data_IF_995805391352
#
_entry.id   IF_995805391352
#
_cell.length_a   1.000
_cell.length_b   1.000
_cell.length_c   1.000
_cell.angle_alpha   90.00
_cell.angle_beta   90.00
_cell.angle_gamma   90.00
#
_symmetry.space_group_name_H-M   'P 1'
#
loop_
_entity.id
_entity.type
_entity.pdbx_description
1 polymer ?
#
# COMPACT_ATOMS: atom_id res chain seq x y z
N UNK A 1 -18.07 27.31 -37.18
CA UNK A 1 -17.55 28.36 -37.16
C UNK A 1 -16.18 28.38 -36.84
N UNK A 2 -16.07 27.50 -35.28
CA UNK A 2 -14.63 28.16 -34.68
C UNK A 2 -13.24 27.24 -35.31
N UNK A 3 -13.31 26.43 -36.62
CA UNK A 3 -12.10 26.43 -37.34
C UNK A 3 -11.44 27.35 -37.96
N UNK A 4 -12.28 28.21 -38.66
CA UNK A 4 -11.75 29.59 -39.69
C UNK A 4 -11.50 30.76 -38.15
N UNK A 5 -11.89 30.60 -37.06
CA UNK A 5 -11.49 31.62 -35.97
C UNK A 5 -9.90 31.02 -35.22
N UNK A 6 -9.36 29.83 -35.74
CA UNK A 6 -7.71 29.45 -35.36
C UNK A 6 -7.18 30.41 -36.04
N UNK A 7 -5.59 30.56 -34.80
CA UNK A 7 -4.83 31.32 -35.36
C UNK A 7 -3.87 30.84 -36.62
N UNK A 8 -3.53 29.51 -37.06
CA UNK A 8 -2.86 28.74 -37.44
C UNK A 8 -3.50 28.74 -38.99
N UNK A 9 -5.07 28.21 -39.39
CA UNK A 9 -5.57 28.44 -39.94
C UNK A 9 -5.89 29.57 -40.71
N UNK A 10 -5.68 30.95 -40.00
CA UNK A 10 -5.88 32.26 -40.39
C UNK A 10 -4.30 32.34 -41.19
N UNK A 11 -3.55 31.61 -40.39
CA UNK A 11 -1.70 31.89 -41.45
C UNK A 11 -1.52 31.52 -42.38
N UNK A 12 -2.23 29.89 -42.73
CA UNK A 12 -1.97 29.29 -43.61
C UNK A 12 -2.99 30.12 -44.83
N UNK A 13 -3.68 30.04 -44.78
CA UNK A 13 -4.97 30.93 -45.60
C UNK A 13 -4.32 32.19 -46.25
N UNK A 14 -3.35 32.97 -45.18
CA UNK A 14 -3.03 34.43 -45.77
C UNK A 14 -1.67 33.74 -46.44
N UNK A 15 -0.77 33.21 -45.67
CA UNK A 15 0.23 32.78 -46.49
C UNK A 15 0.32 31.83 -47.87
N UNK A 16 -1.06 31.19 -48.08
CA UNK A 16 -1.48 30.28 -49.15
C UNK A 16 -1.88 31.86 -50.07
N UNK A 17 -2.40 32.40 -49.82
CA UNK A 17 -2.96 33.73 -50.60
C UNK A 17 -1.92 34.22 -51.43
N UNK A 18 -1.10 34.82 -50.59
CA UNK A 18 0.27 35.91 -50.96
C UNK A 18 0.84 34.39 -51.38
N UNK A 19 1.13 33.21 -51.82
CA UNK A 19 1.90 32.73 -52.75
C UNK A 19 0.92 32.50 -53.95
N UNK A 20 -0.01 32.74 -53.94
CA UNK A 20 -0.74 32.59 -55.13
C UNK A 20 -0.81 34.05 -56.22
N UNK A 21 -1.24 35.22 -55.34
CA UNK A 21 -0.84 36.08 -55.73
C UNK A 21 0.11 36.28 -56.29
N UNK A 22 1.57 35.82 -56.02
CA UNK A 22 3.09 36.09 -56.65
C UNK A 22 3.13 34.64 -57.65
N UNK A 23 2.54 33.54 -57.74
CA UNK A 23 2.35 32.83 -59.09
C UNK A 23 2.07 33.16 -60.12
N UNK A 24 0.47 34.32 -59.69
CA UNK A 24 -0.57 34.67 -60.61
C UNK A 24 0.14 35.89 -61.36
N UNK A 25 0.72 36.86 -60.53
CA UNK A 25 1.82 37.87 -61.09
C UNK A 25 3.20 37.50 -62.05
N UNK A 26 3.71 36.38 -61.59
CA UNK A 26 4.50 35.31 -62.32
C UNK A 26 4.07 35.16 -64.20
N UNK A 27 3.30 34.23 -63.71
CA UNK A 27 2.49 33.80 -65.04
C UNK A 27 1.64 34.89 -66.14
N UNK A 28 1.32 36.07 -65.64
CA UNK A 28 1.13 37.07 -66.31
C UNK A 28 2.28 37.24 -67.07
N UNK A 29 3.73 38.11 -66.46
CA UNK A 29 4.69 38.17 -66.95
C UNK A 29 4.94 37.21 -68.25
N UNK A 30 4.93 36.01 -68.07
CA UNK A 30 5.49 34.90 -68.99
C UNK A 30 4.53 34.53 -70.27
N UNK A 31 3.30 34.20 -70.08
CA UNK A 31 2.03 33.84 -70.80
C UNK A 31 0.63 34.08 -70.21
N UNK A 32 0.15 35.45 -70.96
CA UNK A 32 -1.45 35.35 -70.20
C UNK A 32 -2.39 33.68 -70.47
N UNK A 33 -1.89 32.87 -71.09
CA UNK A 33 -2.96 31.52 -70.94
C UNK A 33 -2.94 30.86 -69.92
N UNK A 34 -1.43 30.88 -69.56
CA UNK A 34 -0.54 30.00 -68.73
C UNK A 34 -1.13 30.33 -66.80
N UNK A 35 -2.07 31.39 -66.97
CA UNK A 35 -2.26 31.88 -65.63
C UNK A 35 -3.50 31.17 -65.02
N UNK A 36 -4.51 30.35 -66.18
CA UNK A 36 -5.11 29.75 -65.74
C UNK A 36 -5.02 28.25 -64.94
N UNK A 37 -4.45 27.56 -65.68
CA UNK A 37 -3.55 26.75 -65.10
C UNK A 37 -3.25 26.88 -63.90
N UNK A 38 -2.25 27.86 -63.64
CA UNK A 38 -1.59 28.14 -62.70
C UNK A 38 -2.43 28.16 -61.69
N UNK A 39 -3.51 29.08 -61.63
CA UNK A 39 -4.47 29.49 -60.68
C UNK A 39 -5.68 28.30 -60.32
N UNK A 40 -6.00 27.53 -61.33
CA UNK A 40 -6.02 26.36 -60.88
C UNK A 40 -5.62 24.88 -59.71
N UNK A 41 -4.16 25.47 -60.51
CA UNK A 41 -3.44 23.96 -59.82
C UNK A 41 -3.20 24.05 -58.12
N UNK A 42 -3.11 25.99 -57.72
CA UNK A 42 -2.87 26.74 -56.28
C UNK A 42 -4.16 26.43 -55.79
N UNK A 43 -5.49 26.62 -56.09
CA UNK A 43 -6.51 26.59 -55.53
C UNK A 43 -7.03 25.00 -55.13
N UNK A 44 -6.49 23.93 -56.26
CA UNK A 44 -6.78 22.48 -55.83
C UNK A 44 -5.52 22.15 -54.75
N UNK A 45 -4.10 22.26 -54.92
CA UNK A 45 -3.89 22.09 -53.62
C UNK A 45 -4.13 23.28 -52.23
N UNK A 46 -4.39 24.20 -52.17
CA UNK A 46 -5.14 25.08 -51.39
C UNK A 46 -6.71 24.50 -50.79
N UNK A 47 -6.91 23.91 -51.66
CA UNK A 47 -8.43 23.19 -51.01
C UNK A 47 -7.74 21.70 -50.46
N UNK A 48 -7.05 20.90 -50.95
CA UNK A 48 -6.69 19.69 -50.16
C UNK A 48 -5.95 19.55 -48.72
N UNK A 49 -4.82 21.04 -49.17
CA UNK A 49 -4.23 21.29 -47.44
C UNK A 49 -5.40 21.70 -46.25
N UNK A 50 -6.27 22.62 -46.72
CA UNK A 50 -7.13 22.60 -45.92
C UNK A 50 -8.31 21.61 -45.22
N UNK A 51 -8.56 20.48 -46.14
CA UNK A 51 -9.01 19.57 -45.93
C UNK A 51 -8.54 18.71 -45.12
N UNK A 52 -6.94 18.21 -45.22
CA UNK A 52 -6.20 17.31 -44.30
C UNK A 52 -6.23 18.17 -42.80
N UNK A 53 -6.26 19.57 -43.23
CA UNK A 53 -5.94 20.34 -41.93
C UNK A 53 -7.25 20.34 -40.93
N UNK A 54 -8.34 20.58 -41.41
CA UNK A 54 -9.56 20.00 -40.71
C UNK A 54 -10.07 18.84 -40.47
N UNK A 55 -9.49 17.54 -41.50
CA UNK A 55 -9.33 16.51 -40.74
C UNK A 55 -8.60 16.17 -39.65
N UNK A 56 -7.15 16.62 -39.06
CA UNK A 56 -6.35 17.05 -38.37
C UNK A 56 -6.91 17.59 -36.91
N UNK A 57 -7.77 18.52 -36.92
CA UNK A 57 -8.40 19.17 -36.12
C UNK A 57 -9.69 18.31 -35.59
N UNK A 58 -10.43 17.93 -36.87
CA UNK A 58 -11.52 17.28 -36.10
C UNK A 58 -10.99 15.94 -35.03
N UNK A 59 -9.80 15.04 -35.67
CA UNK A 59 -9.37 14.06 -34.92
C UNK A 59 -8.52 14.82 -33.07
N UNK A 60 -8.01 15.79 -33.29
CA UNK A 60 -7.55 16.44 -32.04
C UNK A 60 -8.98 16.59 -31.42
N UNK A 61 -9.75 17.40 -31.58
CA UNK A 61 -11.04 17.44 -31.03
C UNK A 61 -11.91 16.36 -30.27
N UNK A 62 -11.87 15.07 -31.03
CA UNK A 62 -11.91 14.05 -30.40
C UNK A 62 -11.36 13.29 -30.16
N UNK A 63 -9.96 13.69 -29.67
CA UNK A 63 -9.12 13.16 -28.52
C UNK A 63 -9.20 13.41 -27.44
N UNK A 64 -9.32 14.92 -27.67
CA UNK A 64 -9.74 15.73 -26.23
C UNK A 64 -10.77 15.13 -25.73
N UNK A 65 -11.83 15.32 -25.90
CA UNK A 65 -13.14 14.98 -25.68
C UNK A 65 -12.78 13.47 -24.80
N UNK A 66 -12.24 12.43 -25.46
CA UNK A 66 -11.70 11.25 -24.97
C UNK A 66 -11.46 11.44 -23.57
N UNK A 67 -10.30 12.29 -23.53
CA UNK A 67 -9.39 12.64 -21.97
C UNK A 67 -10.70 13.17 -21.17
N UNK A 68 -11.32 13.63 -21.65
CA UNK A 68 -12.77 14.66 -20.51
C UNK A 68 -13.35 13.18 -20.43
N UNK A 69 -13.92 12.57 -20.93
CA UNK A 69 -14.48 11.30 -20.83
C UNK A 69 -13.48 10.51 -19.65
N UNK A 70 -12.69 10.08 -20.07
CA UNK A 70 -11.95 8.91 -18.77
C UNK A 70 -11.93 9.89 -17.71
N UNK A 71 -11.68 11.16 -17.98
CA UNK A 71 -11.46 11.43 -16.56
C UNK A 71 -12.59 12.07 -15.79
N UNK A 72 -13.69 11.19 -16.10
CA UNK A 72 -14.99 11.08 -15.73
C UNK A 72 -15.80 9.93 -15.02
N UNK A 73 -14.37 9.27 -15.45
CA UNK A 73 -14.84 7.47 -15.01
C UNK A 73 -15.74 6.58 -16.28
N UNK A 74 -15.98 7.08 -17.42
CA UNK A 74 -16.30 6.46 -18.24
C UNK A 74 -15.45 5.44 -19.15
N UNK A 75 -15.51 4.55 -18.77
CA UNK A 75 -14.40 3.21 -19.02
C UNK A 75 -15.02 2.29 -20.06
N UNK A 76 -16.01 2.58 -21.08
CA UNK A 76 -16.79 1.55 -22.12
C UNK A 76 -16.33 2.72 -23.46
N UNK A 77 -15.68 3.07 -23.70
CA UNK A 77 -15.17 3.40 -24.87
C UNK A 77 -14.44 2.76 -25.52
N UNK A 78 -14.36 1.85 -26.11
CA UNK A 78 -13.61 1.08 -27.59
C UNK A 78 -12.93 2.20 -28.72
N UNK A 79 -11.74 2.45 -28.82
CA UNK A 79 -11.75 2.70 -29.64
C UNK A 79 -10.80 2.29 -31.03
N UNK A 80 -11.50 2.24 -31.85
CA UNK A 80 -11.03 1.19 -33.54
C UNK A 80 -10.92 2.84 -34.41
N UNK A 81 -10.80 3.82 -33.95
CA UNK A 81 -10.77 4.78 -34.96
C UNK A 81 -9.12 5.68 -35.05
N UNK A 82 -8.46 5.11 -33.92
CA UNK A 82 -6.89 5.96 -34.34
C UNK A 82 -5.53 4.84 -34.75
N UNK A 83 -5.95 4.11 -35.57
CA UNK A 83 -5.46 3.04 -35.98
C UNK A 83 -3.35 2.86 -36.42
N UNK A 84 -3.97 4.87 -37.12
CA UNK A 84 -2.42 4.76 -38.11
C UNK A 84 -2.25 6.17 -37.85
N UNK A 85 -0.59 6.54 -37.48
CA UNK A 85 0.22 8.09 -38.07
C UNK A 85 0.57 8.32 -36.57
N UNK A 86 0.79 9.73 -36.23
CA UNK A 86 1.67 10.76 -34.95
C UNK A 86 0.33 10.89 -34.36
N UNK A 87 -0.61 10.70 -34.37
CA UNK A 87 -1.54 10.83 -33.20
C UNK A 87 -2.06 9.83 -32.31
N UNK A 88 -1.87 8.52 -33.30
CA UNK A 88 -2.24 7.02 -32.98
C UNK A 88 -0.43 7.24 -31.51
N UNK A 89 0.22 7.18 -31.55
CA UNK A 89 1.58 7.12 -30.76
C UNK A 89 1.27 8.16 -29.42
N UNK A 90 0.49 9.34 -29.59
CA UNK A 90 -0.17 10.07 -29.05
C UNK A 90 -1.00 9.81 -27.75
N UNK A 91 -1.71 9.31 -28.79
CA UNK A 91 -3.41 8.39 -27.99
C UNK A 91 -2.64 7.76 -27.14
N UNK A 92 -1.81 6.62 -27.82
CA UNK A 92 -1.50 5.75 -27.07
C UNK A 92 -1.12 6.07 -25.24
N UNK A 93 0.25 6.89 -25.26
CA UNK A 93 0.82 7.47 -24.87
C UNK A 93 -0.18 8.06 -23.05
N UNK A 94 -1.01 8.99 -24.35
CA UNK A 94 -1.94 9.60 -23.25
C UNK A 94 -2.81 8.70 -22.54
N UNK A 95 -3.21 7.57 -22.80
CA UNK A 95 -3.91 6.54 -22.43
C UNK A 95 -3.38 5.54 -21.67
N UNK A 96 -1.60 5.29 -21.57
CA UNK A 96 -1.38 4.79 -20.64
C UNK A 96 -0.78 5.41 -19.48
N UNK A 97 -0.94 6.91 -19.46
CA UNK A 97 -0.75 7.64 -18.56
C UNK A 97 -2.25 7.93 -17.59
N UNK A 98 -2.68 8.09 -18.39
CA UNK A 98 -4.55 7.95 -17.52
C UNK A 98 -4.77 6.72 -16.86
N UNK A 99 -4.51 5.82 -17.46
CA UNK A 99 -4.52 4.63 -16.99
C UNK A 99 -3.57 4.25 -15.51
N UNK A 100 -2.61 4.45 -15.76
CA UNK A 100 -1.48 5.00 -14.46
C UNK A 100 -2.51 5.94 -13.31
N UNK A 101 -2.55 6.83 -13.70
CA UNK A 101 -3.94 7.91 -12.91
C UNK A 101 -4.86 6.92 -12.22
N UNK A 102 -5.21 6.14 -12.83
CA UNK A 102 -6.43 6.14 -12.49
C UNK A 102 -6.06 4.79 -11.28
N UNK A 103 -5.40 3.79 -11.77
CA UNK A 103 -4.60 2.66 -11.18
C UNK A 103 -4.01 3.29 -9.52
N UNK A 104 -3.69 4.13 -9.24
CA UNK A 104 -3.18 5.23 -8.70
C UNK A 104 -4.14 5.85 -7.82
N UNK A 105 -4.91 6.71 -8.28
CA UNK A 105 -5.78 7.03 -7.82
C UNK A 105 -6.96 5.97 -6.92
N UNK A 106 -7.15 4.74 -7.86
CA UNK A 106 -7.87 3.69 -6.57
C UNK A 106 -6.99 3.13 -5.84
N UNK A 107 -5.37 2.83 -5.63
CA UNK A 107 -4.96 2.51 -5.23
C UNK A 107 -4.72 3.43 -3.58
N UNK A 108 -4.36 4.88 -3.88
CA UNK A 108 -4.68 5.95 -2.83
C UNK A 108 -5.92 5.67 -2.13
N UNK A 109 -7.05 5.78 -2.96
CA UNK A 109 -8.25 5.48 -2.09
C UNK A 109 -8.40 4.03 -1.52
N UNK A 110 -7.90 2.86 -1.65
CA UNK A 110 -7.63 1.78 -1.00
C UNK A 110 -7.22 2.19 0.28
N UNK A 111 -5.85 2.60 0.20
CA UNK A 111 -4.94 3.21 1.40
C UNK A 111 -5.14 3.77 1.97
N UNK A 112 -6.62 5.07 1.88
CA UNK A 112 -7.08 5.71 2.29
C UNK A 112 -8.34 5.02 3.73
N UNK A 113 -8.63 4.35 2.93
CA UNK A 113 -10.13 3.57 3.60
C UNK A 113 -9.23 2.25 4.70
N UNK A 114 -8.04 1.69 4.19
CA UNK A 114 -7.24 0.98 5.14
C UNK A 114 -6.85 1.60 6.84
N UNK A 115 -6.21 2.95 5.96
CA UNK A 115 -6.10 3.80 7.32
C UNK A 115 -7.44 4.51 7.63
N UNK A 116 -8.44 4.31 7.45
CA UNK A 116 -9.84 5.15 8.45
C UNK A 116 -10.08 4.11 9.25
N UNK A 117 -10.13 2.65 8.74
CA UNK A 117 -10.52 1.49 9.38
C UNK A 117 -9.47 1.32 10.88
N UNK A 118 -8.20 1.64 10.12
CA UNK A 118 -7.11 1.29 11.35
C UNK A 118 -7.23 2.07 12.28
N UNK A 119 -7.60 3.27 11.98
CA UNK A 119 -7.65 4.84 13.06
C UNK A 119 -9.09 3.91 13.78
N UNK A 120 -10.34 3.50 13.34
CA UNK A 120 -11.03 3.21 14.11
C UNK A 120 -11.35 1.82 15.07
N UNK A 121 -10.48 1.15 14.68
CA UNK A 121 -9.59 0.14 14.99
C UNK A 121 -8.77 0.50 16.30
N UNK A 122 -8.10 1.13 16.26
CA UNK A 122 -6.93 1.85 17.06
C UNK A 122 -8.30 2.55 18.62
N UNK A 123 -8.76 3.51 17.79
CA UNK A 123 -10.12 4.45 19.06
C UNK A 123 -10.87 3.06 19.66
N UNK A 124 -11.35 1.90 18.93
CA UNK A 124 -11.99 1.43 19.89
C UNK A 124 -11.48 0.39 20.79
N UNK A 125 -10.47 0.00 20.44
CA UNK A 125 -8.97 -0.29 21.26
C UNK A 125 -8.55 0.49 22.79
N UNK A 126 -8.50 1.41 22.07
CA UNK A 126 -8.13 2.27 23.76
C UNK A 126 -9.06 2.62 24.64
N UNK A 127 -10.67 2.66 23.85
CA UNK A 127 -11.49 3.24 24.43
C UNK A 127 -11.91 2.26 25.77
N UNK A 128 -12.06 1.15 25.85
CA UNK A 128 -12.11 0.19 26.10
C UNK A 128 -11.14 0.23 27.47
N UNK A 129 -10.06 -0.07 27.62
CA UNK A 129 -9.18 -0.37 28.82
C UNK A 129 -9.72 1.34 29.55
N UNK A 130 -9.40 2.47 28.62
CA UNK A 130 -10.17 3.65 29.07
C UNK A 130 -11.06 4.09 30.08
N UNK A 131 -12.31 3.25 29.47
CA UNK A 131 -13.34 3.41 30.13
C UNK A 131 -13.47 2.26 31.52
N UNK A 132 -12.73 1.42 31.43
CA UNK A 132 -12.34 0.31 32.25
C UNK A 132 -11.65 1.09 33.70
N UNK A 133 -10.72 1.96 33.56
CA UNK A 133 -9.66 2.70 34.48
C UNK A 133 -10.41 3.84 34.74
N UNK A 134 -11.64 4.47 34.31
CA UNK A 134 -12.75 5.29 34.98
C UNK A 134 -13.08 4.79 35.68
N UNK A 135 -14.09 3.06 35.70
CA UNK A 135 -14.79 2.66 36.15
C UNK A 135 -14.01 2.33 37.74
N UNK A 136 -12.80 1.60 37.16
CA UNK A 136 -11.95 1.56 38.39
C UNK A 136 -11.40 2.62 39.39
N UNK A 137 -11.15 4.01 38.99
CA UNK A 137 -10.69 4.70 39.49
C UNK A 137 -12.25 5.64 40.65
N UNK A 138 -13.34 5.17 39.64
CA UNK A 138 -14.92 5.68 40.68
C UNK A 138 -14.87 4.89 41.93
N UNK A 139 -14.74 3.25 42.11
CA UNK A 139 -14.63 2.41 42.91
C UNK A 139 -13.96 2.95 43.82
N UNK A 140 -12.71 3.42 43.68
CA UNK A 140 -11.62 3.91 44.31
C UNK A 140 -11.82 4.83 45.64
N UNK A 141 -12.56 5.61 45.01
CA UNK A 141 -13.64 6.77 45.64
C UNK A 141 -14.50 6.04 47.05
N UNK A 142 -14.46 5.06 47.09
CA UNK A 142 -15.33 4.17 47.96
C UNK A 142 -15.29 4.10 49.48
N UNK A 143 -15.48 4.87 49.98
CA UNK A 143 -14.72 4.73 51.78
C UNK A 143 -15.09 3.35 52.11
N UNK A 144 -15.96 2.55 52.04
CA UNK A 144 -16.04 1.28 52.68
C UNK A 144 -15.29 0.38 52.35
N UNK A 145 -14.46 0.52 51.51
CA UNK A 145 -13.61 -0.87 50.41
C UNK A 145 -12.46 -0.90 51.81
N UNK A 146 -12.15 -2.59 51.81
CA UNK A 146 -11.10 -3.09 52.57
C UNK A 146 -9.88 -2.75 51.80
N UNK A 147 -8.66 -2.99 52.90
CA UNK A 147 -7.24 -2.38 52.24
C UNK A 147 -7.10 -3.58 50.90
N UNK A 148 -7.78 -4.74 51.20
CA UNK A 148 -7.26 -5.78 50.21
C UNK A 148 -8.17 -5.65 49.24
N UNK A 149 -9.13 -5.04 49.15
CA UNK A 149 -10.40 -4.83 47.93
C UNK A 149 -9.47 -3.49 46.93
N UNK A 150 -9.04 -2.16 47.93
CA UNK A 150 -8.41 -1.22 47.47
C UNK A 150 -6.86 -1.51 46.69
N UNK A 151 -6.25 -2.46 46.97
CA UNK A 151 -5.02 -2.89 47.10
C UNK A 151 -5.50 -3.46 45.11
N UNK A 152 -6.26 -4.92 45.38
CA UNK A 152 -6.74 -5.51 43.66
C UNK A 152 -7.11 -4.81 42.79
N UNK A 153 -7.63 -3.68 43.27
CA UNK A 153 -8.12 -2.54 42.02
C UNK A 153 -7.25 -1.84 41.64
N UNK A 154 -6.26 -1.20 42.50
CA UNK A 154 -4.97 -0.57 42.17
C UNK A 154 -3.97 -1.24 40.83
N UNK A 155 -3.83 -3.15 41.55
CA UNK A 155 -2.99 -3.94 40.76
C UNK A 155 -3.97 -3.68 39.05
N UNK A 156 -5.64 -3.39 39.05
CA UNK A 156 -5.94 -3.77 38.19
C UNK A 156 -5.91 -2.88 37.18
N UNK A 157 -5.47 -1.54 37.68
CA UNK A 157 -5.94 -0.38 37.07
C UNK A 157 -4.14 -0.23 36.65
N UNK A 158 -3.07 -0.71 37.28
CA UNK A 158 -1.39 -0.98 36.51
C UNK A 158 -1.67 -2.06 35.50
N UNK A 159 -2.39 -2.63 35.75
CA UNK A 159 -2.26 -3.43 34.36
C UNK A 159 -2.80 -2.83 33.13
N UNK A 160 -4.23 -2.23 33.42
CA UNK A 160 -4.98 -1.99 32.40
C UNK A 160 -3.94 -0.69 32.06
N UNK A 161 -2.91 0.17 32.61
CA UNK A 161 -2.35 1.05 32.15
C UNK A 161 -1.01 0.31 31.29
N UNK A 162 -0.69 -0.33 31.56
CA UNK A 162 0.69 -1.00 31.44
C UNK A 162 0.42 -1.80 29.56
N UNK A 163 -0.61 -2.40 29.59
CA UNK A 163 -1.55 -2.55 28.86
C UNK A 163 -1.66 -1.71 27.35
N UNK A 164 -2.32 -0.96 28.10
CA UNK A 164 -2.30 0.57 27.26
C UNK A 164 -1.16 1.27 26.46
N UNK A 165 0.13 1.45 27.28
CA UNK A 165 1.51 1.53 26.76
C UNK A 165 2.33 0.48 25.53
N UNK A 166 1.98 -0.87 26.15
CA UNK A 166 2.55 -1.59 25.35
C UNK A 166 1.58 -1.30 23.36
N UNK A 167 0.05 -0.97 24.27
CA UNK A 167 -0.40 -1.02 22.57
C UNK A 167 0.02 0.40 21.68
N UNK A 168 0.20 1.50 22.78
CA UNK A 168 0.63 2.80 21.51
C UNK A 168 2.16 2.48 21.38
N UNK A 169 3.16 1.68 22.25
CA UNK A 169 3.85 0.99 21.57
C UNK A 169 4.50 0.64 20.71
N UNK A 170 3.43 -0.66 20.17
CA UNK A 170 3.49 -1.62 19.31
C UNK A 170 2.93 -0.58 17.87
N UNK A 171 1.67 -0.18 18.30
CA UNK A 171 1.10 0.74 17.22
C UNK A 171 2.39 2.02 16.56
N UNK A 172 2.92 2.43 17.27
CA UNK A 172 4.23 3.13 16.82
C UNK A 172 5.35 2.45 16.19
N UNK A 173 5.13 1.27 16.59
CA UNK A 173 6.57 0.61 15.84
C UNK A 173 5.61 0.15 14.39
N UNK A 174 4.81 -0.88 14.20
CA UNK A 174 3.77 -0.58 13.15
C UNK A 174 4.38 0.30 12.17
N UNK A 175 3.54 1.41 12.98
CA UNK A 175 3.72 2.72 12.06
C UNK A 175 4.71 3.40 11.02
N UNK A 176 6.15 3.35 11.82
CA UNK A 176 7.32 3.73 11.58
C UNK A 176 8.05 2.41 10.81
N UNK A 177 7.49 1.31 10.96
CA UNK A 177 8.21 0.44 9.99
C UNK A 177 7.05 0.15 8.40
N UNK A 178 5.92 0.79 8.31
CA UNK A 178 4.91 0.96 6.94
C UNK A 178 5.77 2.26 6.75
N UNK A 179 5.96 2.75 7.13
CA UNK A 179 6.67 4.63 6.81
C UNK A 179 7.46 4.69 6.13
N UNK A 180 8.41 3.44 6.40
CA UNK A 180 9.51 3.02 5.86
C UNK A 180 10.77 4.30 6.34
N UNK A 181 10.21 4.47 7.44
CA UNK A 181 10.99 5.86 8.76
C UNK A 181 12.05 5.02 9.47
N UNK A 182 12.44 3.59 9.19
CA UNK A 182 12.79 2.81 10.36
C UNK A 182 14.03 2.14 9.45
N UNK A 183 15.55 2.85 9.75
CA UNK A 183 16.73 1.89 9.16
C UNK A 183 17.06 0.64 9.27
N UNK A 184 16.75 -0.23 8.95
CA UNK A 184 17.15 -1.55 9.59
C UNK A 184 18.26 -1.82 9.59
N UNK A 185 19.32 -2.44 10.46
CA UNK A 185 20.66 -2.39 10.80
C UNK A 185 20.98 -4.12 10.27
N UNK A 186 21.21 -4.37 9.47
CA UNK A 186 21.53 -5.68 8.78
C UNK A 186 22.79 -5.97 8.77
N UNK A 187 22.84 -7.41 9.63
CA UNK A 187 24.16 -7.82 9.90
C UNK A 187 24.12 -9.15 9.81
N UNK A 188 25.34 -9.82 9.71
CA UNK A 188 25.74 -11.08 9.94
C UNK A 188 25.68 -11.74 11.05
N UNK A 189 25.05 -12.83 11.20
CA UNK A 189 24.54 -13.12 12.61
C UNK A 189 24.32 -14.66 12.89
N UNK A 190 24.23 -15.55 13.70
CA UNK A 190 24.19 -16.59 14.22
C UNK A 190 22.55 -16.72 14.45
N UNK A 191 21.90 -17.70 13.92
CA UNK A 191 20.48 -17.57 14.25
C UNK A 191 19.78 -17.68 15.36
N UNK A 192 20.75 -18.76 15.78
CA UNK A 192 20.75 -19.62 17.43
C UNK A 192 20.74 -18.47 18.38
N UNK A 193 21.25 -16.89 18.41
CA UNK A 193 21.67 -15.92 19.14
C UNK A 193 20.49 -15.01 19.21
N UNK A 194 20.14 -15.07 18.34
CA UNK A 194 18.29 -14.06 17.66
C UNK A 194 17.38 -14.84 18.13
N UNK A 195 17.49 -16.46 18.16
CA UNK A 195 16.19 -17.21 18.51
C UNK A 195 16.67 -17.33 20.74
N UNK A 196 17.42 -17.36 21.10
CA UNK A 196 17.53 -17.31 22.52
C UNK A 196 17.47 -15.92 22.84
N UNK A 197 17.52 -14.65 22.33
CA UNK A 197 17.23 -13.37 22.79
C UNK A 197 15.62 -13.23 22.31
N UNK A 198 15.35 -13.58 22.04
CA UNK A 198 13.07 -13.93 21.49
C UNK A 198 13.24 -14.32 22.94
N UNK A 199 13.86 -15.49 23.31
CA UNK A 199 13.05 -16.64 23.85
C UNK A 199 13.44 -15.73 25.60
N UNK A 200 14.50 -15.43 25.84
CA UNK A 200 14.69 -14.97 27.23
C UNK A 200 14.02 -14.14 28.15
N UNK A 201 13.25 -13.29 27.58
CA UNK A 201 12.13 -12.49 28.15
C UNK A 201 10.81 -13.30 28.16
N UNK A 202 10.44 -14.39 27.77
CA UNK A 202 9.70 -14.97 27.55
C UNK A 202 9.80 -16.49 28.55
N UNK A 203 10.75 -16.60 28.99
CA UNK A 203 10.87 -17.68 30.00
C UNK A 203 10.42 -18.26 31.31
N UNK A 204 10.14 -17.06 31.68
CA UNK A 204 9.84 -16.91 33.58
C UNK A 204 7.96 -17.51 32.90
N UNK A 205 7.66 -16.60 31.45
CA UNK A 205 6.17 -17.01 31.46
C UNK A 205 5.73 -18.61 31.06
N UNK A 206 7.15 -18.74 30.23
CA UNK A 206 6.46 -20.19 29.85
C UNK A 206 7.12 -21.27 31.32
N UNK A 207 7.76 -20.92 32.42
CA UNK A 207 8.11 -21.56 32.99
C UNK A 207 6.88 -21.61 34.32
N UNK A 208 6.32 -20.32 34.33
CA UNK A 208 5.31 -20.19 35.17
C UNK A 208 3.65 -21.21 34.78
N UNK A 209 3.60 -21.61 33.49
CA UNK A 209 2.94 -22.59 32.75
C UNK A 209 3.66 -23.83 32.56
N UNK A 210 4.44 -23.94 32.84
CA UNK A 210 5.52 -25.65 33.41
C UNK A 210 5.59 -25.81 31.77
N UNK A 211 5.71 -25.00 31.00
CA UNK A 211 6.19 -25.33 29.30
C UNK A 211 7.41 -25.24 29.10
N UNK A 212 7.64 -26.66 28.04
CA UNK A 212 8.98 -26.51 27.37
C UNK A 212 9.04 -26.20 26.24
N UNK A 213 10.11 -25.17 26.17
CA UNK A 213 10.87 -24.65 24.84
C UNK A 213 11.67 -25.58 24.30
N UNK A 214 11.57 -26.08 23.08
CA UNK A 214 12.30 -26.91 22.60
C UNK A 214 13.37 -26.07 21.40
N UNK A 215 14.67 -26.36 21.04
CA UNK A 215 15.23 -25.38 20.10
C UNK A 215 16.19 -26.07 19.40
N UNK A 216 15.93 -26.59 17.57
CA UNK A 216 16.61 -27.29 17.02
C UNK A 216 16.78 -26.08 15.95
N UNK A 217 17.97 -25.10 15.99
CA UNK A 217 18.29 -24.35 15.33
C UNK A 217 20.35 -24.96 15.23
N UNK A 218 20.50 -25.08 13.75
CA UNK A 218 21.69 -25.45 13.58
C UNK A 218 22.55 -24.19 13.89
N UNK A 219 23.78 -24.79 14.59
CA UNK A 219 24.43 -23.76 15.44
C UNK A 219 25.07 -22.89 14.42
N UNK A 220 25.46 -23.56 13.30
CA UNK A 220 26.55 -22.85 12.40
C UNK A 220 25.58 -22.04 11.05
N UNK A 221 24.44 -21.58 11.55
CA UNK A 221 23.55 -20.73 10.59
C UNK A 221 23.21 -19.76 10.75
N UNK A 222 24.08 -18.76 9.84
CA UNK A 222 24.13 -17.43 9.79
C UNK A 222 23.03 -17.14 8.82
N UNK A 223 22.52 -15.52 9.16
CA UNK A 223 21.76 -15.05 8.28
C UNK A 223 21.95 -13.52 8.65
N UNK A 224 21.39 -12.99 7.38
CA UNK A 224 21.92 -11.38 7.34
C UNK A 224 19.85 -11.04 7.71
N UNK A 225 20.27 -10.47 8.70
CA UNK A 225 19.01 -9.68 9.25
C UNK A 225 19.25 -8.60 10.19
N UNK A 226 18.25 -7.67 10.87
CA UNK A 226 18.24 -6.66 11.84
C UNK A 226 18.08 -7.65 13.66
N UNK A 227 19.00 -7.78 14.23
CA UNK A 227 18.67 -8.89 15.43
C UNK A 227 17.54 -8.65 16.55
N UNK A 228 17.83 -6.60 16.78
CA UNK A 228 16.86 -6.51 17.82
C UNK A 228 15.09 -6.81 17.06
N UNK A 229 14.97 -6.31 15.34
CA UNK A 229 13.79 -6.37 15.02
C UNK A 229 13.20 -8.12 14.99
N UNK A 230 14.13 -8.51 14.54
CA UNK A 230 13.77 -10.21 14.17
C UNK A 230 13.64 -10.82 15.80
N UNK A 231 14.38 -10.49 16.89
CA UNK A 231 14.33 -11.19 17.97
C UNK A 231 12.77 -10.50 18.35
N UNK A 232 11.89 -9.45 18.14
CA UNK A 232 10.52 -8.73 18.40
C UNK A 232 9.82 -9.96 17.78
N UNK A 233 10.06 -10.01 16.13
CA UNK A 233 8.93 -10.61 15.51
C UNK A 233 9.17 -12.19 16.46
N UNK A 234 10.13 -12.95 16.36
CA UNK A 234 10.15 -14.29 16.51
C UNK A 234 9.11 -14.42 18.25
N UNK A 235 9.98 -13.35 19.41
CA UNK A 235 9.48 -12.89 20.54
C UNK A 235 7.72 -13.17 20.42
N UNK A 236 7.07 -12.24 19.77
CA UNK A 236 5.70 -12.27 19.36
C UNK A 236 4.94 -13.33 18.71
N UNK A 237 5.55 -13.90 17.92
CA UNK A 237 5.43 -15.48 17.78
C UNK A 237 5.32 -16.65 18.95
N UNK A 238 6.46 -16.59 19.42
CA UNK A 238 6.63 -17.39 20.59
C UNK A 238 5.77 -17.34 21.77
N UNK A 239 5.44 -15.82 22.22
CA UNK A 239 4.67 -15.23 23.20
C UNK A 239 3.21 -15.84 22.61
N UNK A 240 2.97 -15.45 21.14
CA UNK A 240 1.44 -15.98 21.38
C UNK A 240 1.51 -17.91 21.07
N UNK A 241 2.68 -18.67 20.86
CA UNK A 241 2.46 -20.03 21.04
C UNK A 241 2.21 -20.56 22.84
N UNK A 242 3.20 -19.44 23.75
CA UNK A 242 3.06 -19.89 25.28
C UNK A 242 1.66 -19.62 25.79
N UNK A 243 0.93 -18.60 24.90
CA UNK A 243 -0.46 -17.97 25.84
C UNK A 243 -1.13 -19.18 25.57
N UNK A 244 -1.22 -19.55 24.02
CA UNK A 244 -2.54 -20.42 23.37
C UNK A 244 -2.19 -22.12 24.01
N UNK A 245 -1.07 -22.44 24.44
CA UNK A 245 -0.63 -23.89 24.37
C UNK A 245 -1.11 -23.74 26.21
N UNK A 246 -1.32 -25.27 26.50
CA UNK A 246 -1.77 -25.76 27.48
C UNK A 246 -0.79 -25.73 29.03
N UNK A 247 -0.88 -25.50 29.60
CA UNK A 247 -0.66 -26.10 31.15
C UNK A 247 0.87 -27.54 30.79
N UNK A 248 1.64 -27.13 31.29
CA UNK A 248 2.45 -28.51 30.78
C UNK A 248 2.98 -28.88 29.06
N UNK A 249 2.40 -27.59 28.47
CA UNK A 249 2.25 -28.04 26.88
C UNK A 249 4.06 -27.77 26.22
N UNK A 250 4.38 -28.18 25.09
CA UNK A 250 5.38 -27.71 24.50
C UNK A 250 5.39 -26.86 23.20
N UNK A 251 6.51 -25.84 23.03
CA UNK A 251 6.81 -25.15 21.86
C UNK A 251 8.35 -25.73 21.48
N UNK A 252 7.95 -25.99 19.89
CA UNK A 252 9.13 -26.43 19.06
C UNK A 252 9.60 -25.42 18.33
N UNK A 253 11.10 -25.21 18.19
CA UNK A 253 11.80 -24.04 17.33
C UNK A 253 12.53 -24.74 16.26
N UNK A 254 11.64 -24.81 14.62
CA UNK A 254 13.23 -25.03 14.29
C UNK A 254 13.57 -24.41 13.10
N UNK A 255 14.64 -24.12 12.89
CA UNK A 255 15.47 -23.93 11.58
C UNK A 255 15.80 -24.33 10.54
N UNK A 256 15.82 -24.78 9.16
CA UNK A 256 15.90 -25.67 7.76
C UNK A 256 16.63 -24.41 6.99
N UNK A 257 17.81 -24.67 6.34
CA UNK A 257 18.53 -23.78 5.79
C UNK A 257 18.13 -25.08 4.01
N UNK A 258 17.30 -24.08 3.00
CA UNK A 258 17.02 -24.25 1.90
C UNK A 258 17.76 -23.28 0.58
N UNK A 259 18.10 -24.20 -0.43
CA UNK A 259 19.02 -23.29 -1.21
C UNK A 259 18.50 -21.45 -1.79
N UNK A 260 17.18 -21.46 -1.46
CA UNK A 260 16.85 -19.92 -1.86
C UNK A 260 16.26 -19.43 -0.48
N UNK A 261 16.00 -19.88 0.61
CA UNK A 261 15.59 -19.56 1.95
C UNK A 261 15.99 -20.42 3.21
N UNK A 262 15.93 -19.47 4.40
CA UNK A 262 15.90 -20.20 5.67
C UNK A 262 14.56 -20.66 6.20
N UNK A 263 14.01 -20.93 6.48
CA UNK A 263 12.85 -21.74 7.43
C UNK A 263 13.04 -21.64 8.82
N UNK A 264 12.02 -21.06 9.40
CA UNK A 264 12.17 -20.77 10.77
C UNK A 264 10.61 -21.08 11.00
N UNK A 265 10.59 -22.39 11.78
CA UNK A 265 9.19 -23.17 11.75
C UNK A 265 8.93 -22.93 13.91
N UNK A 266 7.61 -22.48 14.11
CA UNK A 266 7.15 -22.59 15.51
C UNK A 266 6.04 -23.10 15.46
N UNK A 267 5.87 -24.14 16.71
CA UNK A 267 5.26 -24.94 16.18
C UNK A 267 4.97 -25.16 17.79
N UNK A 268 4.11 -24.72 18.25
CA UNK A 268 3.02 -25.63 19.42
C UNK A 268 1.97 -26.65 19.70
N UNK A 269 1.57 -27.36 21.10
CA UNK A 269 0.93 -28.27 20.99
C UNK A 269 -0.72 -27.60 21.53
N UNK A 270 -1.01 -26.15 21.34
CA UNK A 270 -2.64 -25.72 21.79
C UNK A 270 -3.31 -26.18 20.71
N UNK A 271 -4.63 -25.47 20.93
CA UNK A 271 -5.84 -25.97 20.24
C UNK A 271 -5.73 -25.42 19.02
N UNK A 272 -4.76 -25.19 18.32
CA UNK A 272 -4.42 -24.57 17.09
C UNK A 272 -5.53 -23.44 16.40
N UNK A 273 -6.14 -23.33 14.99
CA UNK A 273 -6.81 -22.17 14.97
C UNK A 273 -7.68 -22.60 14.29
N UNK A 274 -8.68 -21.97 14.04
CA UNK A 274 -10.39 -22.35 13.42
C UNK A 274 -9.71 -22.00 11.96
N UNK A 275 -10.16 -22.72 10.65
CA UNK A 275 -10.05 -22.56 9.54
C UNK A 275 -10.05 -21.03 9.11
N UNK A 276 -11.15 -20.73 9.47
CA UNK A 276 -11.62 -19.28 9.16
C UNK A 276 -10.84 -17.84 9.34
N UNK A 277 -10.52 -18.55 10.77
CA UNK A 277 -9.67 -17.15 11.29
C UNK A 277 -7.86 -17.33 10.59
N UNK A 278 -7.96 -18.43 10.17
CA UNK A 278 -5.73 -18.57 9.56
C UNK A 278 -6.17 -17.19 8.44
N UNK A 279 -6.79 -17.09 7.11
CA UNK A 279 -6.39 -15.63 6.18
C UNK A 279 -6.59 -14.28 7.42
N UNK A 280 -6.96 -14.17 8.40
CA UNK A 280 -6.70 -12.90 9.49
C UNK A 280 -6.22 -12.98 10.25
N UNK A 281 -5.31 -14.02 10.67
CA UNK A 281 -4.11 -14.01 12.01
C UNK A 281 -3.32 -13.19 11.96
N UNK A 282 -3.04 -12.58 10.60
CA UNK A 282 -1.65 -11.36 10.92
C UNK A 282 -2.76 -10.08 10.57
N UNK A 283 -3.77 -10.18 10.42
CA UNK A 283 -4.62 -8.74 10.11
C UNK A 283 -4.61 -8.08 11.19
N UNK A 284 -4.40 -6.45 11.23
CA UNK A 284 -4.01 -5.90 13.18
C UNK A 284 -5.31 -6.26 13.75
N UNK A 285 -5.52 -6.10 14.92
CA UNK A 285 -6.42 -6.31 15.88
C UNK A 285 -7.37 -7.63 15.84
N UNK A 286 -7.04 -8.18 14.54
CA UNK A 286 -7.66 -9.44 14.62
C UNK A 286 -7.64 -10.39 15.98
N UNK A 287 -9.16 -10.96 16.60
CA UNK A 287 -8.76 -11.86 17.92
C UNK A 287 -9.57 -13.05 16.95
N UNK A 288 -9.12 -14.27 17.13
CA UNK A 288 -9.82 -15.26 17.42
C UNK A 288 -10.98 -15.56 18.31
N UNK A 289 -11.38 -16.48 18.31
CA UNK A 289 -12.91 -17.04 19.12
C UNK A 289 -12.15 -17.47 20.06
N UNK A 290 -12.25 -17.02 21.35
CA UNK A 290 -10.39 -17.58 22.52
C UNK A 290 -9.79 -17.22 23.27
N UNK A 291 -9.66 -15.74 22.97
CA UNK A 291 -8.07 -14.69 22.84
C UNK A 291 -8.39 -14.68 24.40
N UNK A 292 -7.62 -14.68 25.31
CA UNK A 292 -7.29 -14.49 26.71
C UNK A 292 -7.53 -13.07 26.40
N UNK A 293 -8.26 -12.26 27.75
CA UNK A 293 -8.36 -11.01 28.12
C UNK A 293 -6.86 -10.42 28.36
N UNK A 294 -6.24 -9.84 27.38
CA UNK A 294 -4.94 -8.98 27.34
C UNK A 294 -4.16 -8.76 26.07
N UNK A 295 -4.58 -9.83 24.85
CA UNK A 295 -4.25 -9.86 23.92
C UNK A 295 -4.64 -8.73 22.98
N UNK A 296 -3.99 -7.56 22.42
CA UNK A 296 -4.43 -6.62 21.57
C UNK A 296 -4.60 -7.11 20.04
N UNK A 297 -4.34 -8.36 19.57
CA UNK A 297 -4.48 -8.92 17.92
C UNK A 297 -3.03 -8.01 17.06
N UNK A 298 -2.23 -7.40 17.84
CA UNK A 298 -0.93 -6.60 17.24
C UNK A 298 0.18 -7.29 17.39
N UNK A 299 0.70 -8.35 18.03
CA UNK A 299 1.91 -9.11 17.95
C UNK A 299 2.08 -9.67 16.84
N UNK A 300 1.33 -11.11 16.19
CA UNK A 300 1.05 -11.38 14.62
C UNK A 300 1.01 -10.39 14.07
N UNK A 301 0.80 -9.32 13.66
CA UNK A 301 0.88 -8.20 12.36
C UNK A 301 1.73 -8.09 12.65
N UNK A 302 2.80 -7.15 13.56
CA UNK A 302 4.15 -6.46 13.64
C UNK A 302 4.94 -7.59 13.09
N UNK A 303 4.92 -9.43 14.07
CA UNK A 303 5.51 -9.98 13.38
C UNK A 303 5.87 -9.93 11.53
N UNK A 304 4.77 -9.92 11.23
CA UNK A 304 5.16 -10.13 9.61
C UNK A 304 4.97 -8.52 9.51
N UNK A 305 5.01 -7.61 9.60
CA UNK A 305 5.33 -6.69 9.11
C UNK A 305 7.26 -6.51 9.09
N UNK A 306 7.88 -7.02 10.24
CA UNK A 306 9.04 -6.80 10.72
C UNK A 306 9.70 -8.03 9.58
N UNK A 307 8.97 -8.82 9.49
CA UNK A 307 9.63 -9.91 8.29
C UNK A 307 9.54 -9.50 7.07
N UNK A 308 8.48 -8.98 6.47
CA UNK A 308 8.40 -8.27 5.09
C UNK A 308 9.43 -7.55 4.93
N UNK A 309 9.72 -6.56 5.79
CA UNK A 309 10.74 -5.08 5.62
C UNK A 309 11.90 -5.83 5.41
N UNK A 310 12.92 -6.97 5.98
CA UNK A 310 13.87 -7.52 5.96
C UNK A 310 13.64 -8.36 4.86
N UNK A 311 12.74 -8.59 3.98
CA UNK A 311 12.84 -9.34 2.42
C UNK A 311 11.87 -10.78 3.06
N UNK A 312 11.84 -11.59 3.70
CA UNK A 312 11.52 -12.39 4.36
C UNK A 312 9.73 -12.54 4.00
#
# INVERSE_FOLDING_TARGET
MEFIRNSEVKRQIVVSSILTLFWCGISIIVDSKAVWIVLSAIISSSAVSLFFTYQRYKKIADLSLYIDRLLHGDETISFEQFQEGELSVLHDEISKMTRRLIEQAEALKIEKGNLADALADISHQLKTPLTSLNILNASLCNEELTEEERYELIRKQAMLLSKMEWLIATLLKISKLDAGTITLKLQEVYLKDVVEKAIRPLEIAAELKMQTIKKEVPAELKLTLDVEWTAEALGNVIKNCIEHSPEGGSIEIKAIERPLLTQVIIEDNGAGFQEKDIPHLFDRFYQGNGSTIGNAGLGLALAKTIINNQGG
#
